data_IF_007579651557
#
_entry.id   IF_007579651557
#
_cell.length_a   1.000
_cell.length_b   1.000
_cell.length_c   1.000
_cell.angle_alpha   90.00
_cell.angle_beta   90.00
_cell.angle_gamma   90.00
#
_symmetry.space_group_name_H-M   'P 1'
#
loop_
_entity.id
_entity.type
_entity.pdbx_description
1 polymer ?
#
# COMPACT_ATOMS: atom_id res chain seq x y z
N UNK A 1 -0.06 5.81 -2.31
CA UNK A 1 1.09 5.52 -1.54
C UNK A 1 2.26 5.20 -2.88
N UNK A 2 3.20 5.08 -2.61
CA UNK A 2 4.36 4.60 -3.45
C UNK A 2 5.10 3.31 -2.69
N UNK A 3 4.91 2.57 -3.24
CA UNK A 3 5.70 1.24 -2.75
C UNK A 3 6.80 0.47 -3.69
N UNK A 4 8.18 0.37 -3.12
CA UNK A 4 9.34 0.03 -3.18
C UNK A 4 9.81 -1.18 -2.47
N UNK A 5 10.48 -2.09 -2.79
CA UNK A 5 11.45 -3.51 -1.98
C UNK A 5 12.35 -3.01 -2.27
N UNK A 6 13.49 -3.91 -2.40
CA UNK A 6 14.92 -3.92 -2.02
C UNK A 6 15.32 -3.75 -3.74
N UNK A 7 14.56 -4.50 -4.81
CA UNK A 7 15.40 -4.13 -6.32
C UNK A 7 14.63 -2.67 -6.74
N UNK A 8 13.22 -1.92 -6.40
CA UNK A 8 13.11 -0.91 -6.70
C UNK A 8 11.44 -0.31 -6.18
N UNK A 9 10.77 -0.15 -7.34
CA UNK A 9 9.14 0.24 -6.97
C UNK A 9 8.60 -0.81 -7.23
N UNK A 10 7.54 -1.47 -6.88
CA UNK A 10 6.79 -2.62 -6.87
C UNK A 10 6.17 -3.32 -8.26
N UNK A 11 6.04 -3.97 -9.21
CA UNK A 11 5.75 -3.76 -10.30
C UNK A 11 3.87 -3.11 -10.71
N UNK A 12 3.74 -2.83 -11.79
CA UNK A 12 2.52 -2.98 -12.55
C UNK A 12 1.77 -4.52 -12.59
N UNK A 13 0.60 -4.27 -11.76
CA UNK A 13 0.29 -5.33 -11.31
C UNK A 13 -0.30 -5.96 -9.97
N UNK A 14 0.55 -5.72 -8.93
CA UNK A 14 0.89 -5.90 -7.87
C UNK A 14 -0.59 -5.49 -7.07
N UNK A 15 -0.68 -6.44 -6.21
CA UNK A 15 -2.24 -6.72 -5.37
C UNK A 15 -1.75 -5.63 -4.71
N UNK A 16 -2.65 -4.85 -3.60
CA UNK A 16 -2.46 -4.64 -2.32
C UNK A 16 -4.02 -4.59 -1.94
N UNK A 17 -3.52 -4.91 -0.21
CA UNK A 17 -4.43 -4.81 0.94
C UNK A 17 -4.55 -4.66 1.87
N UNK A 18 -5.04 -3.76 2.70
CA UNK A 18 -5.01 -3.47 4.60
C UNK A 18 -5.42 -4.85 4.69
N UNK A 19 -3.79 -4.98 5.91
CA UNK A 19 -4.21 -6.01 6.59
C UNK A 19 -5.12 -6.11 7.20
N UNK A 20 -5.89 -6.75 7.33
CA UNK A 20 -7.05 -7.18 8.91
C UNK A 20 -6.75 -7.50 9.98
N UNK A 21 -7.58 -7.12 11.01
CA UNK A 21 -7.64 -7.73 12.29
C UNK A 21 -8.21 -9.12 12.40
N UNK A 22 -7.99 -10.25 12.70
CA UNK A 22 -8.87 -11.36 12.52
C UNK A 22 -10.65 -11.62 12.69
N UNK A 23 -10.84 -10.37 13.11
CA UNK A 23 -12.56 -10.72 13.08
C UNK A 23 -12.92 -9.93 12.13
N UNK A 24 -12.15 -9.21 11.35
CA UNK A 24 -12.57 -8.16 10.54
C UNK A 24 -13.69 -9.35 9.31
N UNK A 25 -14.92 -8.95 9.47
CA UNK A 25 -15.59 -9.79 8.26
C UNK A 25 -15.91 -9.03 6.65
N UNK A 26 -15.65 -7.75 7.13
CA UNK A 26 -15.65 -6.76 5.34
C UNK A 26 -15.05 -6.98 4.66
N UNK A 27 -14.95 -6.38 3.20
CA UNK A 27 -14.14 -6.93 2.15
C UNK A 27 -12.65 -5.93 3.21
N UNK A 28 -11.64 -5.96 3.25
CA UNK A 28 -10.23 -5.06 3.50
C UNK A 28 -10.15 -4.04 1.92
N UNK A 29 -9.75 -2.84 2.29
CA UNK A 29 -9.35 -1.65 1.49
C UNK A 29 -8.08 -2.37 0.59
N UNK A 30 -8.37 -1.97 -0.63
CA UNK A 30 -7.27 -3.00 -1.56
C UNK A 30 -7.24 -1.75 -2.71
N UNK A 31 -6.25 -1.94 -3.85
CA UNK A 31 -5.86 -1.42 -4.97
C UNK A 31 -5.02 -2.44 -5.53
N UNK A 32 -4.78 -1.87 -7.06
CA UNK A 32 -3.16 -2.35 -7.27
C UNK A 32 -2.52 -1.27 -7.89
N UNK A 33 -0.98 -1.54 -8.07
CA UNK A 33 0.29 -0.78 -8.31
C UNK A 33 0.23 -0.91 -9.61
N UNK A 34 0.05 0.80 -10.06
CA UNK A 34 0.40 1.61 -11.26
C UNK A 34 1.86 1.35 -11.00
N UNK A 35 1.77 2.54 -12.37
CA UNK A 35 3.46 3.31 -12.64
C UNK A 35 4.25 3.37 -11.68
N UNK A 36 5.46 3.64 -11.27
CA UNK A 36 6.51 3.67 -10.71
C UNK A 36 5.97 3.26 -9.42
N UNK A 37 5.22 2.32 -8.59
CA UNK A 37 5.10 1.59 -7.92
C UNK A 37 4.02 2.14 -7.13
N UNK A 38 3.17 3.21 -7.84
CA UNK A 38 2.19 4.15 -6.91
C UNK A 38 1.21 3.19 -6.94
N UNK A 39 -0.05 3.38 -5.75
CA UNK A 39 -1.58 2.71 -5.62
C UNK A 39 -2.16 3.78 -4.86
N UNK A 40 -3.29 3.82 -5.19
CA UNK A 40 -4.66 4.91 -4.61
C UNK A 40 -5.11 3.92 -3.71
N UNK A 41 -5.47 4.48 -2.79
CA UNK A 41 -6.81 3.77 -1.19
C UNK A 41 -7.19 4.60 -0.76
N UNK A 42 -8.21 3.98 -0.52
CA UNK A 42 -9.30 4.49 0.19
C UNK A 42 -9.89 3.75 1.50
N UNK A 43 -10.39 4.81 2.16
CA UNK A 43 -11.18 4.32 3.54
C UNK A 43 -10.11 3.21 4.44
N UNK A 44 -8.56 3.51 4.26
CA UNK A 44 -7.64 3.01 5.37
C UNK A 44 -7.52 3.62 6.69
N UNK A 45 -7.33 3.44 7.70
CA UNK A 45 -7.11 4.09 9.41
C UNK A 45 -6.01 4.49 8.63
N UNK A 46 -5.16 5.79 9.83
CA UNK A 46 -4.43 6.67 10.00
C UNK A 46 -3.24 5.73 10.08
N UNK A 47 -3.10 4.52 10.77
CA UNK A 47 -1.93 3.42 10.75
C UNK A 47 -2.30 1.99 10.63
N UNK A 48 -1.59 1.00 10.10
CA UNK A 48 -1.73 0.14 9.86
C UNK A 48 -1.05 -0.71 9.13
N UNK A 49 -1.32 -1.99 8.48
CA UNK A 49 -0.27 -2.75 7.42
C UNK A 49 -0.19 -3.05 6.28
N UNK A 50 -0.04 -2.71 5.06
CA UNK A 50 -0.49 -3.01 3.46
C UNK A 50 0.00 -4.15 3.03
N UNK A 51 -0.71 -5.64 2.84
CA UNK A 51 -0.19 -6.39 2.25
C UNK A 51 0.19 -6.29 0.62
N UNK A 52 1.26 -6.50 0.13
CA UNK A 52 1.46 -6.51 -1.45
C UNK A 52 2.07 -7.83 -1.61
N UNK A 53 1.31 -8.07 -3.02
CA UNK A 53 1.42 -9.70 -3.83
C UNK A 53 1.22 -9.13 -4.96
N UNK A 54 2.25 -10.20 -5.94
CA UNK A 54 2.35 -10.67 -7.23
C UNK A 54 3.27 -11.71 -7.41
N UNK A 55 3.18 -11.84 -8.63
CA UNK A 55 4.00 -13.15 -9.34
C UNK A 55 4.60 -12.43 -10.30
N UNK A 56 6.50 -12.88 -9.80
CA UNK A 56 7.12 -12.61 -11.12
C UNK A 56 8.04 -14.14 -11.43
N UNK A 57 7.93 -14.25 -12.37
CA UNK A 57 8.76 -15.21 -12.96
C UNK A 57 8.24 -17.04 -12.91
N UNK A 58 6.68 -16.85 -12.33
CA UNK A 58 6.28 -18.07 -12.00
C UNK A 58 6.50 -18.20 -10.28
N UNK A 59 6.84 -17.43 -9.76
CA UNK A 59 7.03 -17.15 -8.51
C UNK A 59 6.13 -16.30 -7.31
N UNK A 60 5.35 -16.18 -6.55
CA UNK A 60 4.56 -15.52 -5.60
C UNK A 60 5.60 -14.99 -4.80
N UNK A 61 5.52 -13.98 -4.81
CA UNK A 61 6.38 -12.90 -3.67
C UNK A 61 5.14 -11.82 -3.17
N UNK A 62 5.21 -11.65 -2.06
CA UNK A 62 4.53 -10.71 -1.53
C UNK A 62 5.76 -9.95 -0.29
N UNK A 63 5.03 -8.79 0.11
CA UNK A 63 5.75 -8.24 0.87
C UNK A 63 4.41 -7.30 1.62
N UNK A 64 4.94 -6.85 3.11
CA UNK A 64 4.19 -6.08 4.11
C UNK A 64 5.24 -4.54 3.97
N UNK A 65 4.52 -3.63 4.05
CA UNK A 65 4.52 -2.10 4.43
C UNK A 65 3.48 -1.40 5.63
N UNK A 66 4.22 -1.74 6.67
CA UNK A 66 4.12 -0.65 8.20
C UNK A 66 4.10 0.68 7.39
N UNK A 67 2.75 1.51 7.47
CA UNK A 67 2.25 3.08 7.61
C UNK A 67 1.62 3.41 8.93
N UNK A 68 1.99 4.95 8.86
CA UNK A 68 1.15 5.64 9.69
C UNK A 68 1.54 6.66 9.19
N UNK A 69 0.23 7.54 8.95
CA UNK A 69 -0.01 9.01 8.20
C UNK A 69 -0.20 9.97 9.11
N UNK A 70 1.02 10.86 8.75
CA UNK A 70 0.63 12.13 9.76
C UNK A 70 0.14 13.02 9.60
N UNK A 71 -0.80 13.55 10.18
CA UNK A 71 -1.52 14.91 10.01
C UNK A 71 -1.28 15.99 9.97
N UNK A 72 -0.13 16.22 9.40
CA UNK A 72 0.94 17.33 9.20
C UNK A 72 -0.50 17.74 7.76
N UNK A 73 -1.28 18.53 8.27
CA UNK A 73 -2.26 19.59 8.08
C UNK A 73 -1.83 20.44 7.54
N UNK A 74 -0.59 20.93 6.39
CA UNK A 74 -0.67 22.12 5.95
C UNK A 74 -1.71 22.99 5.34
N UNK A 75 -2.37 24.28 5.51
CA UNK A 75 -3.56 24.73 4.72
C UNK A 75 -2.98 24.51 3.80
N UNK A 76 -3.82 24.18 2.52
CA UNK A 76 -4.27 24.32 1.50
C UNK A 76 -3.65 22.72 0.94
N UNK A 77 -3.38 21.80 1.41
CA UNK A 77 -3.19 20.50 1.04
C UNK A 77 -4.36 19.75 0.29
N UNK A 78 -4.44 19.22 -0.71
CA UNK A 78 -4.98 18.06 -1.54
C UNK A 78 -5.36 17.39 -0.67
N UNK A 79 -6.85 16.40 -0.76
CA UNK A 79 -7.99 15.81 -0.23
C UNK A 79 -6.92 14.32 -0.39
N UNK A 80 -5.89 14.00 -0.64
CA UNK A 80 -5.55 12.61 -0.91
C UNK A 80 -3.83 13.00 -0.33
N UNK A 81 -3.38 12.30 0.74
CA UNK A 81 -2.23 12.15 1.15
C UNK A 81 -0.97 11.31 0.55
N UNK A 82 0.04 11.51 0.43
CA UNK A 82 0.66 11.04 -0.71
C UNK A 82 2.09 10.19 0.36
N UNK A 83 2.25 9.37 0.45
CA UNK A 83 2.91 8.21 1.34
C UNK A 83 4.06 7.08 0.38
N UNK A 84 5.38 7.45 0.81
CA UNK A 84 6.52 6.59 -0.05
C UNK A 84 6.93 5.44 1.25
N UNK A 85 6.88 4.37 1.25
CA UNK A 85 7.47 3.08 2.08
C UNK A 85 8.19 2.33 1.28
N UNK A 86 9.14 1.44 2.22
CA UNK A 86 10.18 0.20 1.79
C UNK A 86 9.26 -0.95 2.32
N UNK A 87 8.68 -1.89 1.43
CA UNK A 87 8.37 -3.06 2.04
C UNK A 87 9.06 -4.02 1.75
N UNK A 88 8.66 -5.27 2.97
CA UNK A 88 9.77 -5.75 3.56
C UNK A 88 9.33 -7.36 3.39
#
# INVERSE_FOLDING_TARGET
>A
FTLRDSHGPLPFGASVRLRKAEDDRGAAPGGMVADGGQVYLSGIPQEGTLDAAWNADNISRRCALHFHLTDTVQQGQSPVKTVSGLCQ
#
